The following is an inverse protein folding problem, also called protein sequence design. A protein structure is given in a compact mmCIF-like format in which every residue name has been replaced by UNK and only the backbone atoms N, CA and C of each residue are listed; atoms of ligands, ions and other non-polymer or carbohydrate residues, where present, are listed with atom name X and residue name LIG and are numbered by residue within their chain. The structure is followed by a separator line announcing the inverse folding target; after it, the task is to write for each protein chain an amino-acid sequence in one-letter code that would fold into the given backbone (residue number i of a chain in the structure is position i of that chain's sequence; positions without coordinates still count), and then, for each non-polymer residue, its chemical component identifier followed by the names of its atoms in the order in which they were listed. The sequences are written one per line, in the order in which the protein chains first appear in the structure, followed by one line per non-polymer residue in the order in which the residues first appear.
data_IF_363960587206
#
_entry.id   IF_363960587206
#
_cell.length_a   1.000
_cell.length_b   1.000
_cell.length_c   1.000
_cell.angle_alpha   90.00
_cell.angle_beta   90.00
_cell.angle_gamma   90.00
#
_symmetry.space_group_name_H-M   'P 1'
#
loop_
_entity.id
_entity.type
_entity.pdbx_description
1 polymer ?
#
# COMPACT_ATOMS: atom_id res chain seq x y z
N UNK A 1 -6.37 -2.77 -13.44
CA UNK A 1 -6.63 -1.63 -13.39
C UNK A 1 -5.29 -0.78 -13.36
N UNK A 2 -5.17 0.65 -13.01
CA UNK A 2 -4.15 1.24 -12.50
C UNK A 2 -4.71 2.68 -11.68
N UNK A 3 -4.44 2.46 -10.55
CA UNK A 3 -4.38 3.15 -9.30
C UNK A 3 -3.13 4.20 -9.25
N UNK A 4 -3.46 5.96 -8.91
CA UNK A 4 -2.61 6.36 -8.10
C UNK A 4 -2.62 7.14 -7.30
N UNK A 5 -1.50 7.63 -6.51
CA UNK A 5 -1.48 8.16 -5.04
C UNK A 5 -0.30 9.43 -5.26
N UNK A 6 -0.82 10.51 -4.80
CA UNK A 6 0.40 11.67 -4.69
C UNK A 6 0.81 11.57 -3.19
N UNK A 7 2.29 11.82 -2.91
CA UNK A 7 3.18 12.30 -2.09
C UNK A 7 2.51 13.36 -1.20
N UNK A 8 3.04 13.75 0.08
CA UNK A 8 2.52 14.78 0.49
C UNK A 8 3.17 15.76 1.13
N UNK A 9 3.35 16.91 1.73
CA UNK A 9 4.70 17.63 2.38
C UNK A 9 3.59 18.55 3.75
N UNK A 10 4.24 18.84 4.56
CA UNK A 10 3.75 19.39 5.67
C UNK A 10 4.03 20.60 5.48
N UNK A 11 3.13 21.68 4.68
CA UNK A 11 4.28 23.01 5.49
C UNK A 11 3.89 23.91 6.17
N UNK A 12 3.12 23.58 7.44
CA UNK A 12 2.80 23.81 8.95
C UNK A 12 2.51 23.25 9.52
N UNK A 13 3.37 22.85 10.87
CA UNK A 13 2.44 21.96 12.18
C UNK A 13 2.67 20.53 12.04
N UNK A 14 3.48 19.81 11.07
CA UNK A 14 4.14 18.42 11.57
C UNK A 14 3.75 17.79 12.81
N UNK A 15 5.01 18.84 13.83
CA UNK A 15 4.47 18.30 15.31
C UNK A 15 4.21 19.18 16.22
N UNK A 16 3.06 20.00 15.50
CA UNK A 16 2.21 20.41 16.36
C UNK A 16 0.79 19.78 16.71
N UNK A 17 0.32 18.57 15.66
CA UNK A 17 -0.28 18.03 15.70
C UNK A 17 -0.18 16.86 16.42
N UNK A 18 1.05 16.62 17.23
CA UNK A 18 1.03 15.68 18.57
C UNK A 18 0.21 16.52 19.71
N UNK A 19 0.38 17.54 19.97
CA UNK A 19 0.03 19.05 20.83
C UNK A 19 -1.74 19.10 20.37
N UNK A 20 -2.58 18.41 19.34
CA UNK A 20 -3.49 18.36 19.36
C UNK A 20 -3.97 20.34 18.40
N UNK A 21 -2.86 20.64 18.00
CA UNK A 21 -2.76 21.35 16.70
C UNK A 21 -3.21 21.47 15.97
N UNK A 22 -3.44 22.38 14.80
CA UNK A 22 -3.32 22.66 13.40
C UNK A 22 -2.01 22.18 12.46
N UNK A 23 -2.18 21.59 11.67
CA UNK A 23 -0.86 21.60 10.34
C UNK A 23 -2.13 21.85 9.16
N UNK A 24 -0.67 22.81 8.12
CA UNK A 24 -1.26 22.81 6.81
C UNK A 24 -0.40 21.50 6.21
N UNK A 25 -1.15 20.49 5.52
CA UNK A 25 0.35 19.56 4.41
C UNK A 25 -0.58 20.15 2.93
N UNK A 26 0.02 19.86 2.34
CA UNK A 26 -0.55 19.72 0.66
C UNK A 26 0.37 18.54 0.00
N UNK A 27 -0.46 17.75 -1.08
CA UNK A 27 -0.24 16.89 -1.92
C UNK A 27 0.83 17.19 -2.80
N UNK A 28 2.05 16.84 -3.25
CA UNK A 28 3.20 17.05 -4.36
C UNK A 28 2.93 15.96 -5.76
N UNK A 29 3.10 16.77 -6.93
CA UNK A 29 3.35 15.79 -7.94
C UNK A 29 4.17 14.52 -8.21
N UNK A 30 4.98 14.82 -7.04
CA UNK A 30 5.39 12.60 -7.11
C UNK A 30 4.30 11.85 -6.46
N UNK A 31 4.21 10.36 -7.57
CA UNK A 31 3.17 9.68 -7.37
C UNK A 31 3.57 8.15 -7.06
N UNK A 32 2.93 7.29 -6.13
CA UNK A 32 3.14 6.46 -6.43
C UNK A 32 1.76 5.61 -7.10
N UNK A 33 2.17 4.90 -8.24
CA UNK A 33 1.50 4.27 -9.36
C UNK A 33 1.22 2.67 -8.64
N UNK A 34 0.00 2.29 -8.81
CA UNK A 34 -0.32 0.68 -8.61
C UNK A 34 -1.27 0.11 -9.53
N UNK A 35 -0.21 -0.94 -10.75
CA UNK A 35 -1.06 -1.88 -11.81
C UNK A 35 -1.39 -3.12 -10.87
N UNK A 36 -3.04 -3.24 -11.04
CA UNK A 36 -4.07 -4.19 -10.50
C UNK A 36 -4.19 -5.57 -11.62
N UNK A 37 -4.17 -6.79 -11.37
CA UNK A 37 -4.60 -7.65 -12.10
C UNK A 37 -5.17 -8.75 -11.41
N UNK A 38 -6.24 -9.25 -11.60
CA UNK A 38 -6.83 -10.28 -11.04
C UNK A 38 -6.87 -11.62 -11.55
N UNK A 39 -6.53 -12.29 -10.78
CA UNK A 39 -5.88 -14.22 -10.49
C UNK A 39 -6.98 -14.70 -10.90
N UNK A 40 -7.06 -16.09 -11.30
CA UNK A 40 -7.44 -17.02 -11.53
C UNK A 40 -7.68 -18.14 -10.06
N UNK A 41 -6.49 -18.23 -9.44
CA UNK A 41 -5.84 -18.45 -8.38
C UNK A 41 -6.07 -17.65 -7.13
N UNK A 42 -5.42 -18.43 -5.69
CA UNK A 42 -5.98 -17.07 -4.45
C UNK A 42 -4.39 -17.00 -4.12
N UNK A 43 -3.75 -16.41 -5.33
CA UNK A 43 -2.01 -16.00 -5.18
C UNK A 43 -2.30 -14.68 -5.07
N UNK A 44 -1.36 -13.81 -4.15
CA UNK A 44 -1.15 -12.39 -4.33
C UNK A 44 0.49 -12.56 -4.49
N UNK A 45 0.70 -12.26 -5.76
CA UNK A 45 2.32 -11.50 -5.89
C UNK A 45 2.10 -9.88 -6.04
N UNK A 46 3.39 -9.20 -5.91
CA UNK A 46 3.82 -7.85 -5.59
C UNK A 46 5.19 -8.16 -6.09
N UNK A 47 5.35 -7.00 -6.85
CA UNK A 47 5.94 -6.29 -7.55
C UNK A 47 6.46 -4.89 -7.47
N UNK A 48 7.43 -4.72 -6.61
CA UNK A 48 7.50 -3.45 -6.00
C UNK A 48 8.70 -2.37 -6.90
N UNK A 49 9.15 -1.88 -7.74
CA UNK A 49 10.45 -1.52 -8.14
C UNK A 49 11.35 -0.15 -7.62
N UNK A 50 12.20 -1.13 -7.31
CA UNK A 50 13.63 -0.61 -5.89
C UNK A 50 13.13 -0.64 -4.63
N UNK A 51 12.03 -1.69 -4.16
CA UNK A 51 11.60 -2.22 -2.97
C UNK A 51 11.55 -4.20 -2.74
N UNK A 52 11.18 -4.50 -3.58
CA UNK A 52 11.56 -5.97 -3.41
C UNK A 52 10.16 -6.44 -4.21
N UNK A 53 10.15 -7.58 -4.04
CA UNK A 53 8.94 -8.79 -4.74
C UNK A 53 8.21 -9.58 -3.43
N UNK A 54 6.77 -9.72 -3.47
CA UNK A 54 6.38 -10.82 -2.44
C UNK A 54 5.21 -11.57 -3.27
N UNK A 55 5.46 -12.73 -2.53
CA UNK A 55 4.22 -14.12 -3.02
C UNK A 55 3.16 -14.77 -1.31
N UNK A 56 2.32 -14.49 -1.50
CA UNK A 56 1.61 -15.33 -0.52
C UNK A 56 0.24 -15.87 -1.24
N UNK A 57 -0.72 -16.62 -0.21
CA UNK A 57 -2.11 -17.08 -0.45
C UNK A 57 -2.78 -16.48 0.45
N UNK A 58 -4.13 -15.30 -0.28
CA UNK A 58 -5.49 -15.47 0.20
C UNK A 58 -5.98 -16.43 1.06
N UNK A 59 -6.68 -15.99 2.27
CA UNK A 59 -7.54 -16.82 2.99
C UNK A 59 -8.98 -16.05 3.71
N UNK A 60 -9.53 -16.08 3.82
CA UNK A 60 -10.74 -15.76 3.88
C UNK A 60 -11.77 -16.35 5.60
N UNK A 61 -11.35 -16.40 6.30
CA UNK A 61 -12.19 -17.01 7.53
C UNK A 61 -13.18 -16.02 8.47
N UNK A 62 -14.28 -15.92 8.45
CA UNK A 62 -15.37 -15.09 9.19
C UNK A 62 -15.33 -13.54 8.57
N UNK A 63 -15.44 -13.41 7.34
CA UNK A 63 -15.27 -11.72 7.39
C UNK A 63 -13.86 -10.84 6.86
N UNK A 64 -13.13 -11.67 7.64
CA UNK A 64 -11.52 -11.55 7.63
C UNK A 64 -10.73 -11.93 6.70
N UNK A 65 -10.41 -11.56 6.00
CA UNK A 65 -9.00 -11.81 4.65
C UNK A 65 -7.99 -11.59 5.23
N UNK A 66 -6.76 -12.79 4.73
CA UNK A 66 -5.27 -12.72 4.98
C UNK A 66 -4.64 -13.19 3.92
N UNK A 67 -3.09 -12.97 3.90
CA UNK A 67 -2.82 -12.94 3.48
C UNK A 67 -1.29 -14.54 3.98
N UNK A 68 -1.35 -15.99 3.72
CA UNK A 68 -1.28 -16.60 4.88
C UNK A 68 0.58 -17.11 3.63
N UNK A 69 1.34 -17.90 4.09
CA UNK A 69 2.03 -18.26 4.06
C UNK A 69 3.60 -17.28 2.59
N UNK A 70 3.41 -15.89 3.11
CA UNK A 70 4.31 -15.37 2.83
C UNK A 70 5.57 -15.29 2.41
N UNK A 71 6.06 -15.06 1.16
CA UNK A 71 7.42 -15.17 1.23
C UNK A 71 8.23 -13.84 0.18
N UNK A 72 9.97 -13.60 0.13
CA UNK A 72 10.17 -12.40 -0.48
C UNK A 72 10.02 -11.23 0.63
N UNK A 73 10.22 -10.33 0.23
CA UNK A 73 10.91 -8.81 0.91
C UNK A 73 9.62 -8.39 1.65
N UNK A 74 9.00 -9.39 2.95
CA UNK A 74 7.58 -8.99 3.67
C UNK A 74 7.70 -8.07 3.98
N UNK A 75 8.91 -7.73 5.15
CA UNK A 75 8.90 -6.66 5.95
C UNK A 75 8.83 -5.13 5.14
N UNK A 76 9.51 -5.42 4.31
CA UNK A 76 9.42 -4.02 3.22
C UNK A 76 8.32 -3.86 2.64
N UNK A 77 7.40 -4.68 2.11
CA UNK A 77 6.16 -5.06 1.67
C UNK A 77 4.87 -4.43 2.63
N UNK A 78 5.01 -4.75 3.54
CA UNK A 78 3.83 -4.86 5.42
C UNK A 78 3.21 -3.73 4.85
N UNK A 79 2.76 -2.54 4.18
CA UNK A 79 2.36 -1.76 4.27
C UNK A 79 1.25 -2.57 2.68
N UNK A 80 1.76 -2.86 1.94
CA UNK A 80 0.65 -3.39 0.80
C UNK A 80 0.13 -4.34 1.44
N UNK A 81 0.61 -5.12 1.67
CA UNK A 81 -0.20 -6.77 2.31
C UNK A 81 -1.48 -5.89 3.40
N UNK A 82 -1.12 -4.79 4.27
CA UNK A 82 -1.84 -4.80 5.29
C UNK A 82 -3.06 -4.27 4.50
N UNK A 83 -2.79 -3.09 3.25
CA UNK A 83 -3.51 -2.57 2.23
C UNK A 83 -4.57 -3.57 2.19
N UNK A 84 -3.90 -4.38 1.28
CA UNK A 84 -4.78 -5.67 0.67
C UNK A 84 -5.56 -6.38 1.35
N UNK A 85 -5.48 -6.77 2.64
CA UNK A 85 -5.88 -7.52 3.78
C UNK A 85 -6.88 -6.75 4.55
N UNK A 86 -7.01 -5.66 4.62
CA UNK A 86 -7.82 -4.82 4.89
C UNK A 86 -8.88 -3.93 4.30
N UNK A 87 -8.91 -4.07 2.51
CA UNK A 87 -9.46 -3.71 1.75
C UNK A 87 -10.56 -5.15 1.33
N UNK A 88 -9.65 -6.27 1.66
CA UNK A 88 -11.12 -7.70 1.71
C UNK A 88 -11.59 -7.67 2.17
N UNK A 89 -11.34 -7.47 3.54
CA UNK A 89 -11.64 -7.43 4.69
C UNK A 89 -13.07 -6.66 4.97
N UNK A 90 -12.57 -5.63 4.86
CA UNK A 90 -13.94 -4.64 4.30
C UNK A 90 -15.05 -4.94 3.01
N UNK A 91 -14.73 -5.35 2.09
CA UNK A 91 -15.34 -6.15 1.37
C UNK A 91 -15.78 -6.95 1.45
N UNK A 92 -15.67 -8.12 2.33
CA UNK A 92 -15.65 -8.87 2.77
C UNK A 92 -15.66 -10.07 1.32
N UNK A 93 -15.11 -9.75 0.48
CA UNK A 93 -14.36 -10.68 -0.15
C UNK A 93 -13.16 -10.57 -0.53
N UNK A 94 -12.54 -11.67 -1.10
CA UNK A 94 -10.80 -11.61 -1.53
C UNK A 94 -10.62 -12.38 -2.98
N UNK A 95 -9.74 -12.44 -3.60
CA UNK A 95 -9.46 -13.34 -4.29
C UNK A 95 -7.74 -13.16 -4.90
N UNK A 96 -7.23 -14.13 -5.96
CA UNK A 96 -5.85 -13.67 -6.43
C UNK A 96 -5.71 -12.38 -7.14
N UNK A 97 -4.34 -11.68 -7.05
CA UNK A 97 -4.08 -10.14 -7.03
C UNK A 97 -2.57 -10.39 -7.46
N UNK A 98 -2.28 -9.67 -8.53
CA UNK A 98 -1.21 -9.38 -8.87
C UNK A 98 -1.25 -8.05 -8.92
N UNK A 99 0.00 -7.23 -8.56
CA UNK A 99 0.70 -6.10 -8.43
C UNK A 99 1.62 -5.77 -8.93
N UNK A 100 2.02 -4.56 -9.50
CA UNK A 100 3.18 -4.02 -10.04
C UNK A 100 2.90 -2.29 -9.44
N UNK A 101 4.01 -2.14 -8.72
CA UNK A 101 4.47 -0.30 -8.08
C UNK A 101 5.64 0.13 -8.54
N UNK A 102 5.15 1.25 -8.92
CA UNK A 102 6.07 2.14 -9.30
C UNK A 102 5.97 3.40 -8.19
N UNK A 103 6.98 4.02 -8.45
CA UNK A 103 7.11 5.17 -6.83
C UNK A 103 7.81 5.81 -7.49
N UNK A 104 7.53 7.23 -7.23
CA UNK A 104 8.93 8.56 -8.24
C UNK A 104 8.89 9.39 -6.97
N UNK A 105 8.80 9.23 -5.62
CA UNK A 105 8.56 9.21 -3.96
C UNK A 105 9.91 8.56 -3.49
N UNK A 106 11.10 9.62 -3.09
CA UNK A 106 12.22 8.93 -2.25
C UNK A 106 11.82 8.40 -1.09
N UNK A 107 12.07 7.04 -0.94
CA UNK A 107 11.70 6.34 0.37
C UNK A 107 12.41 7.21 1.48
N UNK A 108 12.36 7.61 2.41
CA UNK A 108 12.58 8.03 4.08
C UNK A 108 12.53 9.53 4.05
N UNK A 109 12.57 10.14 3.17
CA UNK A 109 11.95 11.53 2.63
C UNK A 109 11.26 12.06 3.43
N UNK A 110 10.37 11.73 4.36
CA UNK A 110 9.15 12.44 4.83
C UNK A 110 8.16 12.71 3.83
N UNK A 111 8.51 12.35 2.81
CA UNK A 111 7.06 13.08 1.82
C UNK A 111 5.75 12.41 1.59
N UNK A 112 6.21 11.23 2.34
CA UNK A 112 4.77 10.18 2.56
C UNK A 112 4.73 9.17 2.01
N UNK A 113 5.40 8.62 1.20
CA UNK A 113 5.50 7.34 0.35
C UNK A 113 4.78 5.95 0.78
N UNK A 114 5.02 5.64 1.92
CA UNK A 114 4.25 4.72 2.80
C UNK A 114 2.61 4.93 2.41
N UNK A 115 1.88 5.87 2.84
CA UNK A 115 0.70 6.68 2.65
C UNK A 115 0.58 6.72 1.36
N UNK A 116 1.43 6.79 0.16
CA UNK A 116 0.83 6.99 -0.89
C UNK A 116 0.91 5.64 -1.28
N UNK A 117 1.69 5.05 -1.46
CA UNK A 117 1.63 3.19 -1.74
C UNK A 117 0.01 2.34 -1.10
N UNK A 118 -0.18 3.13 0.52
CA UNK A 118 -1.18 2.45 0.92
C UNK A 118 -2.85 2.96 0.40
N UNK A 119 -2.38 3.97 0.12
CA UNK A 119 -3.98 4.60 -0.65
C UNK A 119 -4.00 4.45 -2.00
N UNK A 120 -2.84 3.60 -2.61
CA UNK A 120 -2.82 3.63 -4.08
C UNK A 120 -3.00 2.04 -4.31
N UNK A 121 -2.98 1.19 -2.94
CA UNK A 121 -3.20 -0.20 -3.10
C UNK A 121 -5.10 -0.46 -2.95
#
# INVERSE_FOLDING_TARGET
MIASAPGQIFLFGEHAVVYSQPALAAAIDLRTRVKSESRDDMRVLVDSEGVGKLEGVVRGKGGQWTIEKKSGDVRELEHVVKAVESTFSHLGDGGGLELEILSDIPVGSGLGSSSAVTTAT
#
